data_IF_431757650526
#
_entry.id   IF_431757650526
#
_cell.length_a   1.000
_cell.length_b   1.000
_cell.length_c   1.000
_cell.angle_alpha   90.00
_cell.angle_beta   90.00
_cell.angle_gamma   90.00
#
_symmetry.space_group_name_H-M   'P 1'
#
loop_
_entity.id
_entity.type
_entity.pdbx_description
1 polymer ?
#
# COMPACT_ATOMS: atom_id res chain seq x y z
N UNK A 1 -1.69 26.73 -5.80
CA UNK A 1 -1.83 25.22 -5.91
C UNK A 1 -0.60 24.57 -6.74
N UNK A 2 0.58 23.71 -5.99
CA UNK A 2 1.67 23.51 -6.43
C UNK A 2 0.99 21.87 -7.43
N UNK A 3 1.37 22.09 -8.75
CA UNK A 3 1.06 21.04 -9.63
C UNK A 3 2.33 19.84 -8.97
N UNK A 4 1.94 18.22 -8.44
CA UNK A 4 3.10 17.48 -8.21
C UNK A 4 3.61 16.84 -9.66
N UNK A 5 5.41 17.14 -9.61
CA UNK A 5 5.98 17.22 -11.09
C UNK A 5 5.61 15.79 -11.38
N UNK A 6 5.50 15.17 -12.50
CA UNK A 6 5.11 13.85 -13.16
C UNK A 6 6.45 12.70 -12.54
N UNK A 7 7.54 13.43 -12.36
CA UNK A 7 8.73 12.43 -11.75
C UNK A 7 8.04 12.01 -10.24
N UNK A 8 7.12 12.96 -9.01
CA UNK A 8 7.47 12.76 -7.91
C UNK A 8 6.19 12.00 -7.83
N UNK A 9 5.25 12.03 -8.72
CA UNK A 9 4.59 11.27 -8.77
C UNK A 9 4.31 9.24 -8.90
N UNK A 10 5.36 9.44 -10.05
CA UNK A 10 5.92 7.93 -10.84
C UNK A 10 7.14 7.25 -9.05
N UNK A 11 7.45 7.88 -8.38
CA UNK A 11 8.25 7.82 -6.93
C UNK A 11 7.10 7.48 -5.89
N UNK A 12 6.32 8.20 -6.19
CA UNK A 12 5.15 8.03 -5.12
C UNK A 12 4.27 6.60 -5.03
N UNK A 13 4.26 6.54 -6.33
CA UNK A 13 3.77 4.93 -6.38
C UNK A 13 4.13 3.74 -6.53
N UNK A 14 5.80 4.05 -6.93
CA UNK A 14 6.77 3.16 -6.47
C UNK A 14 6.57 2.63 -4.88
N UNK A 15 6.59 3.61 -3.85
CA UNK A 15 6.80 3.78 -2.70
C UNK A 15 5.42 3.20 -2.46
N UNK A 16 4.52 3.30 -2.63
CA UNK A 16 2.86 2.49 -2.26
C UNK A 16 2.93 1.43 -2.91
N UNK A 17 3.24 0.62 -4.12
CA UNK A 17 3.55 -0.37 -4.21
C UNK A 17 4.25 -1.18 -3.73
N UNK A 18 5.27 -0.77 -3.03
CA UNK A 18 6.89 -1.17 -2.01
C UNK A 18 5.83 -1.50 -1.29
N UNK A 19 5.08 -0.50 -0.11
CA UNK A 19 4.20 -0.90 0.51
C UNK A 19 3.59 -2.16 0.76
N UNK A 20 2.85 -1.84 -0.32
CA UNK A 20 2.05 -3.30 -0.42
C UNK A 20 3.01 -4.07 -0.46
N UNK A 21 3.86 -4.97 -1.55
CA UNK A 21 5.25 -5.49 -1.63
C UNK A 21 4.99 -6.17 0.15
N UNK A 22 5.71 -5.00 0.47
CA UNK A 22 6.22 -5.28 2.01
C UNK A 22 5.04 -5.67 2.95
N UNK A 23 3.77 -5.63 2.60
CA UNK A 23 2.16 -6.15 3.93
C UNK A 23 2.47 -7.55 3.13
N UNK A 24 2.67 -8.54 1.94
CA UNK A 24 2.62 -9.54 1.71
C UNK A 24 3.79 -10.35 2.49
N UNK A 25 5.35 -9.44 2.42
CA UNK A 25 6.33 -10.11 3.04
C UNK A 25 6.02 -10.16 4.45
N UNK A 26 5.15 -9.27 5.18
CA UNK A 26 5.38 -9.17 6.54
C UNK A 26 4.39 -10.28 7.01
N UNK A 27 3.31 -11.10 5.82
CA UNK A 27 2.42 -11.88 6.17
C UNK A 27 2.86 -13.04 6.15
N UNK A 28 4.21 -13.34 4.73
CA UNK A 28 4.79 -14.90 4.89
C UNK A 28 5.82 -14.55 5.93
N UNK A 29 6.50 -13.90 6.57
CA UNK A 29 6.90 -14.23 7.78
C UNK A 29 6.48 -14.14 9.07
N UNK A 30 5.27 -13.91 9.31
CA UNK A 30 4.47 -14.34 10.37
C UNK A 30 3.64 -15.30 10.34
N UNK A 31 3.63 -16.00 8.65
CA UNK A 31 2.95 -17.72 8.51
C UNK A 31 4.76 -18.28 8.77
N UNK A 32 5.90 -18.09 8.71
CA UNK A 32 7.11 -18.60 8.90
C UNK A 32 7.48 -18.83 10.51
N UNK A 33 7.10 -17.56 10.65
CA UNK A 33 7.56 -17.78 12.61
C UNK A 33 6.41 -18.69 13.50
N UNK A 34 5.47 -19.00 12.59
CA UNK A 34 4.37 -20.17 12.97
C UNK A 34 4.85 -21.59 12.90
N UNK A 35 5.71 -21.68 11.88
CA UNK A 35 6.35 -22.90 11.57
C UNK A 35 7.41 -23.07 11.80
N UNK A 36 8.48 -22.43 12.65
CA UNK A 36 9.87 -22.74 13.10
C UNK A 36 9.81 -23.00 14.38
N UNK A 37 10.05 -24.24 14.86
CA UNK A 37 11.00 -24.53 16.25
C UNK A 37 12.05 -24.01 17.12
N UNK A 38 13.29 -23.50 16.27
CA UNK A 38 14.30 -22.98 16.55
C UNK A 38 14.29 -21.27 16.93
N UNK A 39 14.63 -21.64 18.63
CA UNK A 39 14.25 -19.68 19.00
C UNK A 39 15.15 -18.83 18.75
N UNK A 40 16.44 -19.57 18.09
CA UNK A 40 17.38 -18.57 17.37
C UNK A 40 16.28 -17.91 16.39
N UNK A 41 16.23 -19.06 15.28
CA UNK A 41 15.47 -18.16 13.95
C UNK A 41 14.10 -17.77 14.42
N UNK A 42 13.05 -18.09 15.40
CA UNK A 42 12.17 -17.28 15.86
C UNK A 42 12.57 -15.45 16.32
N UNK A 43 13.44 -15.67 17.15
CA UNK A 43 13.71 -14.22 17.83
C UNK A 43 14.15 -13.36 16.39
N UNK A 44 15.31 -14.04 14.96
CA UNK A 44 15.86 -13.43 14.06
C UNK A 44 14.07 -12.73 13.58
N UNK A 45 13.83 -13.80 13.14
CA UNK A 45 11.54 -13.28 12.17
C UNK A 45 11.30 -12.61 13.20
N UNK A 46 11.24 -12.64 14.19
CA UNK A 46 10.20 -11.46 15.43
C UNK A 46 10.95 -10.06 15.20
N UNK A 47 12.14 -9.97 15.29
CA UNK A 47 12.80 -8.79 14.82
C UNK A 47 12.84 -8.42 13.75
N UNK A 48 12.55 -8.97 12.47
CA UNK A 48 11.89 -9.02 10.72
C UNK A 48 10.90 -8.30 10.78
N UNK A 49 10.11 -8.78 11.70
CA UNK A 49 8.39 -8.26 11.53
C UNK A 49 8.04 -6.97 12.43
N UNK A 50 9.08 -6.94 13.13
CA UNK A 50 9.07 -5.82 14.16
C UNK A 50 9.63 -4.39 12.84
N UNK A 51 10.42 -4.32 12.64
CA UNK A 51 10.95 -3.45 11.50
C UNK A 51 10.42 -3.21 10.18
N UNK A 52 9.67 -4.56 10.18
CA UNK A 52 8.55 -4.51 8.64
C UNK A 52 7.19 -3.22 9.14
N UNK A 53 6.95 -3.87 10.69
CA UNK A 53 5.93 -3.45 10.39
C UNK A 53 5.81 -1.64 11.15
N UNK A 54 7.10 -1.23 11.96
CA UNK A 54 7.50 0.16 12.14
C UNK A 54 7.64 1.24 10.79
N UNK A 55 7.92 0.17 9.35
CA UNK A 55 8.54 0.65 8.28
C UNK A 55 6.89 0.98 7.65
N UNK A 56 6.04 -0.03 7.76
CA UNK A 56 4.01 0.19 7.13
C UNK A 56 3.99 0.86 7.93
N UNK A 57 4.08 1.63 9.12
CA UNK A 57 2.82 2.16 10.28
C UNK A 57 2.97 3.64 9.42
N UNK A 58 3.53 4.57 8.96
CA UNK A 58 2.92 5.68 8.59
C UNK A 58 2.20 5.72 6.93
N UNK A 59 2.41 4.76 6.47
CA UNK A 59 1.40 4.46 5.07
C UNK A 59 -0.17 3.41 5.67
N UNK A 60 0.00 2.67 6.58
CA UNK A 60 -1.05 2.14 7.26
C UNK A 60 -2.03 3.04 7.79
N UNK A 61 -1.08 4.14 9.04
CA UNK A 61 -2.30 5.19 9.28
C UNK A 61 -3.28 6.43 8.39
N UNK A 62 -1.61 6.50 7.41
CA UNK A 62 -2.61 7.20 6.13
C UNK A 62 -3.61 6.96 5.51
N UNK A 63 -3.10 5.08 5.41
CA UNK A 63 -4.80 4.99 4.52
C UNK A 63 -5.97 5.00 5.23
N UNK A 64 -5.67 4.25 6.64
CA UNK A 64 -7.00 4.20 7.59
C UNK A 64 -7.36 5.91 7.85
N UNK A 65 -6.77 6.71 7.87
CA UNK A 65 -7.02 8.16 8.43
C UNK A 65 -7.34 9.22 7.38
N UNK A 66 -7.02 8.99 6.19
CA UNK A 66 -6.89 10.01 5.33
C UNK A 66 -7.55 9.87 4.13
N UNK A 67 -7.39 8.59 4.02
CA UNK A 67 -8.68 7.98 2.87
C UNK A 67 -10.40 7.42 3.38
N UNK A 68 -11.30 7.98 2.57
CA UNK A 68 -12.46 7.06 2.46
C UNK A 68 -12.47 5.72 1.87
N UNK A 69 -13.67 4.91 2.44
CA UNK A 69 -13.84 3.77 2.37
C UNK A 69 -14.25 3.47 0.79
N UNK A 70 -14.34 4.53 0.03
CA UNK A 70 -14.25 3.83 -1.72
C UNK A 70 -12.60 4.07 -2.16
N UNK A 71 -11.98 5.11 -1.48
CA UNK A 71 -10.30 5.26 -1.71
C UNK A 71 -9.34 4.14 -1.17
N UNK A 72 -10.24 3.69 -0.02
CA UNK A 72 -9.35 2.19 0.76
C UNK A 72 -9.95 1.49 0.04
N UNK A 73 -10.89 0.83 -0.45
CA UNK A 73 -11.43 -0.22 -1.67
C UNK A 73 -10.91 -0.58 -2.41
N UNK A 74 -10.50 0.96 -3.70
CA UNK A 74 -9.33 1.25 -4.28
C UNK A 74 -8.25 0.76 -4.34
N UNK A 75 -7.33 1.18 -3.25
CA UNK A 75 -6.08 0.75 -3.66
C UNK A 75 -6.04 -0.74 -2.96
N UNK A 76 -6.78 -1.23 -2.47
CA UNK A 76 -6.76 -2.71 -1.90
C UNK A 76 -7.38 -3.92 -3.49
N UNK A 77 -7.98 -3.30 -4.20
CA UNK A 77 -8.24 -3.72 -5.06
C UNK A 77 -7.16 -4.05 -6.32
N UNK A 78 -6.45 -2.87 -6.54
CA UNK A 78 -5.57 -2.56 -7.03
C UNK A 78 -4.35 -2.91 -6.87
N UNK A 79 -4.05 -3.15 -5.66
CA UNK A 79 -2.66 -3.62 -5.53
C UNK A 79 -2.28 -4.61 -4.61
N UNK A 80 -3.59 -5.10 -3.67
CA UNK A 80 -3.51 -6.33 -2.96
C UNK A 80 -4.10 -7.42 -4.03
N UNK A 81 -5.41 -7.22 -4.51
CA UNK A 81 -6.29 -7.89 -5.47
C UNK A 81 -5.59 -8.03 -6.68
N UNK A 82 -4.84 -7.08 -7.18
CA UNK A 82 -4.03 -6.96 -8.18
C UNK A 82 -5.26 -7.01 -9.88
N UNK A 83 -6.65 -6.15 -9.63
CA UNK A 83 -7.09 -6.27 -10.77
C UNK A 83 -6.85 -5.40 -11.26
N UNK A 84 -7.23 -5.69 -12.88
CA UNK A 84 -6.52 -4.72 -13.90
C UNK A 84 -7.36 -3.65 -14.14
N UNK A 85 -6.79 -2.73 -14.89
CA UNK A 85 -7.84 -1.44 -15.13
C UNK A 85 -8.69 -1.77 -15.40
N UNK A 86 -9.25 -2.54 -16.30
CA UNK A 86 -10.74 -2.60 -16.82
C UNK A 86 -11.52 -3.36 -15.90
N UNK A 87 -11.39 -3.99 -15.19
CA UNK A 87 -11.79 -4.69 -13.57
C UNK A 87 -11.96 -3.21 -12.66
N UNK A 88 -11.10 -2.80 -12.61
CA UNK A 88 -11.72 -1.29 -11.72
C UNK A 88 -12.69 -0.67 -12.38
N UNK A 89 -12.17 -0.41 -13.76
CA UNK A 89 -13.61 0.74 -14.52
C UNK A 89 -14.87 0.02 -14.37
N UNK A 90 -15.23 -1.02 -14.69
CA UNK A 90 -16.61 -2.37 -14.09
C UNK A 90 -16.75 -1.61 -13.01
N UNK A 91 -15.76 -1.78 -11.48
CA UNK A 91 -16.66 -2.16 -10.22
C UNK A 91 -16.58 -0.76 -9.29
N UNK A 92 -15.64 0.19 -10.15
CA UNK A 92 -16.27 1.92 -9.60
C UNK A 92 -16.90 2.33 -10.41
N UNK A 93 -17.62 2.40 -11.82
CA UNK A 93 -18.32 2.49 -13.03
C UNK A 93 -17.43 4.11 -12.96
N UNK A 94 -16.46 3.83 -13.63
CA UNK A 94 -15.49 5.21 -13.77
C UNK A 94 -14.47 4.66 -14.89
N UNK A 95 -14.62 5.79 -15.63
CA UNK A 95 -13.64 5.42 -17.22
C UNK A 95 -11.60 5.13 -16.54
N UNK A 96 -11.12 4.82 -17.28
CA UNK A 96 -9.29 4.68 -17.20
C UNK A 96 -8.65 6.70 -17.15
N UNK A 97 -9.83 7.14 -17.53
CA UNK A 97 -8.96 8.44 -17.75
C UNK A 97 -9.01 8.98 -15.90
N UNK A 98 -11.02 8.74 -15.54
CA UNK A 98 -11.41 9.15 -13.91
C UNK A 98 -10.76 8.73 -12.84
N UNK A 99 -10.24 6.99 -13.46
CA UNK A 99 -9.57 5.87 -12.73
C UNK A 99 -7.90 6.93 -12.32
N UNK A 100 -7.30 7.09 -13.35
CA UNK A 100 -5.79 7.79 -13.19
C UNK A 100 -5.80 9.15 -12.07
N UNK A 101 -7.37 9.84 -12.34
CA UNK A 101 -7.37 10.70 -11.72
C UNK A 101 -7.79 10.66 -10.25
N UNK A 102 -8.61 9.81 -10.31
CA UNK A 102 -8.81 9.07 -8.59
C UNK A 102 -7.34 8.61 -7.87
N UNK A 103 -6.90 7.83 -8.48
CA UNK A 103 -5.55 7.25 -8.06
C UNK A 103 -4.30 8.33 -7.64
N UNK A 104 -4.46 9.36 -8.87
CA UNK A 104 -3.87 10.71 -8.87
C UNK A 104 -4.06 11.43 -7.59
N UNK A 105 -5.38 11.36 -6.57
CA UNK A 105 -5.91 12.17 -5.68
C UNK A 105 -5.78 11.38 -4.56
N UNK A 106 -5.69 9.85 -4.39
CA UNK A 106 -5.34 9.27 -3.02
C UNK A 106 -3.51 8.79 -2.75
N UNK A 107 -2.87 9.40 -4.16
CA UNK A 107 -1.49 9.13 -3.73
C UNK A 107 -0.85 10.77 -3.51
N UNK A 108 -1.56 11.67 -4.13
CA UNK A 108 -1.48 12.79 -3.15
C UNK A 108 -2.05 13.03 -1.96
N UNK A 109 -3.17 12.53 -1.36
CA UNK A 109 -3.33 12.54 0.07
C UNK A 109 -2.59 11.60 0.90
N UNK A 110 -2.17 10.24 1.05
CA UNK A 110 -1.31 9.64 1.64
C UNK A 110 0.34 10.56 1.32
N UNK A 111 0.72 10.99 0.43
CA UNK A 111 1.68 11.15 0.42
C UNK A 111 2.34 13.27 0.70
N UNK A 112 1.13 13.98 0.67
CA UNK A 112 0.88 15.16 1.61
C UNK A 112 0.93 15.48 2.64
N UNK A 113 0.57 14.26 3.64
CA UNK A 113 -0.06 14.06 4.87
C UNK A 113 1.19 13.17 5.59
N UNK A 114 2.10 12.64 4.72
CA UNK A 114 2.98 11.55 5.41
C UNK A 114 4.01 12.67 5.54
N UNK A 115 4.40 13.17 4.39
CA UNK A 115 5.81 14.28 4.32
C UNK A 115 5.30 15.66 4.23
#
# INVERSE_FOLDING_TARGET
MGGVKTSDYRIMIKNLKEYFNNLDRLEQLKQKKSNIEDFSQKVKITLGIINLENRLFDFTYGIRNYLNDEEQKYIKFKYINKFNNKALEVIFNKSESTLRRFEKKIVNKLFGNIY
#
